data_IF_241728436623
#
_entry.id   IF_241728436623
#
_cell.length_a   1.000
_cell.length_b   1.000
_cell.length_c   1.000
_cell.angle_alpha   90.00
_cell.angle_beta   90.00
_cell.angle_gamma   90.00
#
_symmetry.space_group_name_H-M   'P 1'
#
loop_
_entity.id
_entity.type
_entity.pdbx_description
1 polymer ?
#
# COMPACT_ATOMS: atom_id res chain seq x y z
N UNK A 1 -21.94 4.76 3.96
CA UNK A 1 -21.50 4.68 5.64
C UNK A 1 -21.32 3.55 6.56
N UNK A 2 -20.60 3.39 6.93
CA UNK A 2 -19.95 2.13 7.74
C UNK A 2 -21.27 2.40 9.11
N UNK A 3 -22.36 1.19 8.96
CA UNK A 3 -23.32 1.36 10.48
C UNK A 3 -23.74 2.53 10.49
N UNK A 4 -24.21 3.10 9.56
CA UNK A 4 -24.58 4.91 9.58
C UNK A 4 -23.88 5.74 10.19
N UNK A 5 -22.42 5.76 10.70
CA UNK A 5 -21.77 6.31 11.47
C UNK A 5 -20.77 7.06 10.10
N UNK A 6 -20.13 8.50 10.32
CA UNK A 6 -19.53 8.61 9.81
C UNK A 6 -17.99 8.27 9.96
N UNK A 7 -17.64 7.35 9.45
CA UNK A 7 -16.10 6.51 9.91
C UNK A 7 -14.86 7.52 10.12
N UNK A 8 -14.69 9.06 8.55
CA UNK A 8 -13.46 9.73 9.03
C UNK A 8 -14.60 11.00 8.44
N UNK A 9 -14.17 11.97 9.60
CA UNK A 9 -14.45 13.47 8.64
C UNK A 9 -13.18 14.18 9.12
N UNK A 10 -13.14 14.86 7.72
CA UNK A 10 -11.82 15.74 7.65
C UNK A 10 -11.08 16.25 6.56
N UNK A 11 -9.95 16.76 6.57
CA UNK A 11 -9.62 17.11 4.74
C UNK A 11 -9.47 16.03 3.75
N UNK A 12 -10.18 16.11 2.71
CA UNK A 12 -9.70 15.25 1.58
C UNK A 12 -8.64 14.61 1.63
N UNK A 13 -7.37 14.86 1.41
CA UNK A 13 -5.77 14.89 1.80
C UNK A 13 -5.81 13.78 2.91
N UNK A 14 -6.40 13.86 3.99
CA UNK A 14 -6.07 12.94 5.23
C UNK A 14 -7.11 11.89 5.11
N UNK A 15 -8.26 11.44 3.91
CA UNK A 15 -9.30 10.70 3.93
C UNK A 15 -8.56 9.66 2.82
N UNK A 16 -7.39 10.74 2.12
CA UNK A 16 -6.83 9.60 0.79
C UNK A 16 -5.72 9.08 1.26
N UNK A 17 -4.68 10.06 1.61
CA UNK A 17 -3.45 9.35 1.66
C UNK A 17 -3.60 8.38 2.96
N UNK A 18 -4.15 8.77 4.22
CA UNK A 18 -4.29 7.82 5.42
C UNK A 18 -5.30 7.90 6.32
N UNK A 19 -6.35 6.65 5.40
CA UNK A 19 -7.33 6.38 5.38
C UNK A 19 -7.71 5.60 7.25
N UNK A 20 -8.18 6.11 8.19
CA UNK A 20 -8.80 5.53 9.31
C UNK A 20 -9.11 4.00 9.12
N UNK A 21 -9.81 3.94 8.43
CA UNK A 21 -10.11 2.16 8.14
C UNK A 21 -10.20 1.89 7.19
N UNK A 22 -9.87 0.42 7.01
CA UNK A 22 -10.21 -0.39 5.36
C UNK A 22 -10.90 -0.05 4.70
N UNK A 23 -12.04 0.41 5.59
CA UNK A 23 -13.51 0.41 4.63
C UNK A 23 -13.19 1.80 3.64
N UNK A 24 -13.10 3.16 4.00
CA UNK A 24 -12.58 4.44 3.76
C UNK A 24 -11.29 3.55 2.63
N UNK A 25 -10.29 3.54 3.06
CA UNK A 25 -9.10 2.75 2.61
C UNK A 25 -9.66 2.49 0.97
N UNK A 26 -10.23 1.37 0.99
CA UNK A 26 -10.99 0.23 -0.25
C UNK A 26 -11.98 1.34 -0.81
N UNK A 27 -12.82 2.68 -0.36
CA UNK A 27 -13.51 2.85 -1.20
C UNK A 27 -12.99 4.38 -1.63
N UNK A 28 -12.50 4.81 -0.97
CA UNK A 28 -12.04 6.22 -1.19
C UNK A 28 -11.10 6.35 -3.08
N UNK A 29 -11.03 6.81 -3.65
CA UNK A 29 -10.00 6.81 -4.76
C UNK A 29 -10.53 5.70 -5.98
N UNK A 30 -9.71 5.90 -6.99
CA UNK A 30 -9.63 4.45 -8.08
C UNK A 30 -8.56 4.72 -7.98
N UNK A 31 -7.43 3.94 -8.64
CA UNK A 31 -8.12 2.89 -7.88
C UNK A 31 -8.05 2.17 -6.43
N UNK A 32 -8.57 1.61 -5.89
CA UNK A 32 -8.47 1.21 -4.31
C UNK A 32 -7.54 1.16 -4.38
N UNK A 33 -7.01 1.30 -2.85
CA UNK A 33 -6.18 1.27 -1.77
C UNK A 33 -5.71 -0.67 -1.53
N UNK A 34 -4.42 -0.49 -1.88
CA UNK A 34 -4.21 -2.00 -1.63
C UNK A 34 -3.75 -2.27 -0.11
N UNK A 35 -4.06 -3.56 -0.10
CA UNK A 35 -4.04 -4.10 1.64
C UNK A 35 -3.73 -5.35 1.60
N UNK A 36 -2.62 -5.58 2.07
CA UNK A 36 -1.68 -7.17 2.42
C UNK A 36 -1.92 -7.43 3.80
N UNK A 37 -2.52 -8.62 3.74
CA UNK A 37 -2.40 -9.45 4.94
C UNK A 37 -1.40 -9.32 5.17
N UNK A 38 -0.38 -9.06 6.69
CA UNK A 38 1.08 -8.76 7.39
C UNK A 38 0.71 -9.17 9.02
N UNK A 39 2.33 -8.86 9.10
CA UNK A 39 2.58 -9.53 10.90
C UNK A 39 3.15 -8.32 10.81
N UNK A 40 3.87 -7.85 12.29
CA UNK A 40 4.54 -7.14 12.81
C UNK A 40 5.67 -7.66 13.12
N UNK A 41 6.52 -7.16 13.20
CA UNK A 41 7.95 -8.10 13.26
C UNK A 41 8.93 -6.84 14.24
N UNK A 42 8.75 -5.80 14.01
CA UNK A 42 9.17 -4.84 15.06
C UNK A 42 8.87 -3.73 15.16
N UNK A 43 9.26 -3.01 16.06
CA UNK A 43 8.51 -1.65 16.58
C UNK A 43 7.96 -0.77 15.32
N UNK A 44 8.66 -0.71 14.23
CA UNK A 44 8.31 -0.09 13.04
C UNK A 44 8.05 -0.71 11.48
N UNK A 45 8.02 -2.58 11.89
CA UNK A 45 8.53 -3.23 10.36
C UNK A 45 7.06 -3.95 9.88
N UNK A 46 6.86 -4.56 9.45
CA UNK A 46 5.75 -5.41 9.08
C UNK A 46 6.49 -6.33 8.13
N UNK A 47 6.05 -7.53 7.76
CA UNK A 47 6.01 -8.48 6.86
C UNK A 47 5.27 -9.16 6.14
N UNK A 48 4.88 -9.34 5.09
CA UNK A 48 4.02 -10.00 4.51
C UNK A 48 5.30 -11.18 2.90
N UNK A 49 4.51 -12.09 2.88
CA UNK A 49 4.89 -13.05 1.40
C UNK A 49 7.25 -12.66 1.68
N UNK A 50 7.35 -13.03 2.74
CA UNK A 50 8.58 -13.02 3.30
C UNK A 50 9.44 -11.69 2.88
N UNK A 51 8.85 -10.50 3.05
CA UNK A 51 9.05 -9.49 2.73
C UNK A 51 9.00 -8.68 3.83
N UNK A 52 9.95 -7.80 4.53
CA UNK A 52 9.62 -6.57 5.14
C UNK A 52 9.80 -5.24 5.06
N UNK A 53 8.62 -4.93 5.54
CA UNK A 53 8.65 -3.38 4.77
C UNK A 53 9.06 -2.50 6.22
N UNK A 54 9.19 -1.50 6.10
CA UNK A 54 9.58 -0.51 7.16
C UNK A 54 8.35 0.42 7.05
N UNK A 55 7.90 0.92 8.30
CA UNK A 55 6.67 1.83 8.04
C UNK A 55 7.41 3.10 8.96
N UNK A 56 6.50 4.42 9.27
CA UNK A 56 6.85 5.31 9.87
C UNK A 56 5.75 5.28 11.43
N UNK A 57 4.84 4.49 11.51
CA UNK A 57 4.21 3.63 12.55
C UNK A 57 4.84 2.73 13.66
N UNK A 58 4.14 3.76 14.76
CA UNK A 58 5.14 2.97 16.14
C UNK A 58 4.13 1.56 16.16
N UNK A 59 4.41 0.52 16.25
CA UNK A 59 3.86 -1.28 16.46
C UNK A 59 4.53 -1.71 17.55
N UNK A 60 4.91 -0.74 18.50
CA UNK A 60 5.66 -1.66 19.83
C UNK A 60 4.13 -2.29 20.69
N UNK A 61 2.96 -1.54 20.69
CA UNK A 61 1.93 -2.00 21.65
C UNK A 61 1.45 -3.05 20.60
N UNK A 62 1.44 -3.95 19.21
CA UNK A 62 1.27 -4.73 18.49
C UNK A 62 2.37 -5.83 18.43
N UNK A 63 2.95 -5.81 18.64
CA UNK A 63 4.32 -7.25 17.92
C UNK A 63 3.70 -8.42 18.29
N UNK A 64 3.78 -8.99 16.91
CA UNK A 64 3.65 -10.22 16.55
C UNK A 64 2.13 -10.41 16.57
N UNK A 65 1.22 -9.74 16.13
CA UNK A 65 0.35 -9.24 15.60
C UNK A 65 0.24 -9.13 14.42
N UNK A 66 -1.01 -10.13 13.82
CA UNK A 66 -1.77 -10.13 12.40
C UNK A 66 -2.19 -8.45 12.12
N UNK A 67 -1.40 -8.07 11.25
CA UNK A 67 -2.19 -6.77 11.02
C UNK A 67 -2.02 -6.75 9.08
N UNK A 68 -3.02 -5.53 8.34
CA UNK A 68 -2.86 -5.39 6.99
C UNK A 68 -2.33 -3.65 7.03
N UNK A 69 -1.08 -4.10 5.79
CA UNK A 69 -0.17 -2.93 5.24
C UNK A 69 -1.14 -2.78 4.15
N UNK A 70 -1.88 -0.78 4.10
CA UNK A 70 -2.10 -0.24 3.28
C UNK A 70 -0.99 1.22 2.65
N UNK A 71 -1.08 1.30 1.59
CA UNK A 71 -0.81 1.99 0.70
C UNK A 71 -1.49 2.07 -0.47
N UNK A 72 -1.83 3.27 -0.91
CA UNK A 72 -2.43 3.69 -2.39
C UNK A 72 -1.18 3.46 -3.82
N UNK A 73 -2.20 2.80 -4.54
CA UNK A 73 -1.20 2.78 -5.82
C UNK A 73 -0.26 4.03 -6.30
N UNK A 74 -1.27 5.22 -6.51
CA UNK A 74 0.00 6.69 -6.77
C UNK A 74 1.07 6.39 -6.09
N UNK A 75 1.15 6.31 -4.64
CA UNK A 75 2.47 6.24 -3.68
C UNK A 75 3.23 5.48 -3.91
N UNK A 76 2.88 4.15 -4.50
CA UNK A 76 3.78 3.39 -5.18
C UNK A 76 4.58 3.52 -6.06
N UNK A 77 5.80 3.58 -6.27
CA UNK A 77 6.73 4.11 -7.26
C UNK A 77 7.71 2.69 -8.04
N UNK A 78 8.01 3.02 -8.70
CA UNK A 78 9.35 2.53 -9.19
C UNK A 78 10.12 2.35 -8.84
N UNK A 79 11.03 1.60 -8.18
CA UNK A 79 12.30 1.64 -7.47
C UNK A 79 13.30 3.00 -8.37
N UNK A 80 13.79 3.04 -8.00
CA UNK A 80 15.04 3.79 -8.92
C UNK A 80 16.21 3.26 -7.82
N UNK A 81 17.11 3.96 -6.99
CA UNK A 81 18.29 3.89 -6.11
C UNK A 81 17.84 3.38 -4.93
N UNK A 82 16.59 3.04 -4.49
CA UNK A 82 16.14 3.12 -3.01
C UNK A 82 16.93 1.30 -2.26
N UNK A 83 17.16 1.31 -1.30
CA UNK A 83 17.51 0.03 -0.67
C UNK A 83 16.39 -0.69 0.18
N UNK A 84 15.95 0.28 1.25
CA UNK A 84 14.94 0.02 1.66
C UNK A 84 13.26 0.31 1.11
N UNK A 85 12.52 -0.83 1.30
CA UNK A 85 10.82 -0.82 1.10
C UNK A 85 10.91 -1.37 -0.45
N UNK A 86 12.00 -1.43 -1.02
CA UNK A 86 12.03 -2.17 -2.76
C UNK A 86 11.60 -3.64 -2.50
N UNK A 87 10.66 -3.87 -3.44
CA UNK A 87 10.28 -5.57 -3.82
C UNK A 87 9.70 -5.65 -5.19
N UNK A 88 10.44 -7.11 -5.62
CA UNK A 88 10.46 -7.39 -6.46
C UNK A 88 8.74 -7.97 -6.99
N UNK A 89 8.54 -8.05 -8.01
CA UNK A 89 7.25 -8.13 -8.49
C UNK A 89 7.00 -8.57 -10.24
N UNK A 90 6.64 -9.27 -9.94
CA UNK A 90 6.06 -10.10 -11.58
C UNK A 90 4.95 -9.21 -11.91
N UNK A 91 5.13 -8.53 -13.18
CA UNK A 91 4.18 -7.69 -13.80
C UNK A 91 3.20 -8.88 -14.42
N UNK A 92 1.96 -8.38 -13.96
CA UNK A 92 0.85 -9.28 -14.54
C UNK A 92 -0.06 -8.81 -16.26
N UNK A 93 0.06 -7.44 -15.11
CA UNK A 93 -0.89 -6.73 -16.66
C UNK A 93 -0.39 -5.16 -16.60
N UNK A 94 -0.60 -4.82 -17.48
CA UNK A 94 -0.25 -3.33 -17.71
C UNK A 94 -1.50 -2.44 -18.45
N UNK A 95 -2.35 -1.65 -17.27
CA UNK A 95 -3.58 -0.66 -18.20
C UNK A 95 -3.11 0.52 -18.51
N UNK A 96 -3.59 1.22 -19.71
CA UNK A 96 -3.25 2.46 -19.76
C UNK A 96 -4.53 3.16 -19.94
N UNK A 97 -4.47 4.01 -19.32
CA UNK A 97 -6.12 4.92 -19.16
C UNK A 97 -5.87 6.02 -19.57
N UNK A 98 -4.96 6.75 -20.28
CA UNK A 98 -5.42 7.77 -21.26
C UNK A 98 -4.18 8.88 -20.62
N UNK A 99 -4.53 8.82 -19.01
CA UNK A 99 -3.95 10.13 -17.93
C UNK A 99 -2.66 9.22 -17.34
N UNK A 100 -3.08 8.45 -17.17
CA UNK A 100 -1.66 7.34 -16.60
C UNK A 100 -1.78 6.00 -16.64
N UNK A 101 -0.96 5.20 -15.95
CA UNK A 101 -1.05 3.36 -16.26
C UNK A 101 -0.83 2.43 -15.07
N UNK A 102 -1.93 2.28 -15.35
CA UNK A 102 -1.94 0.82 -13.60
C UNK A 102 -0.93 -0.36 -13.76
N UNK A 103 -0.12 -0.22 -13.17
CA UNK A 103 0.60 -1.94 -13.67
C UNK A 103 0.43 -2.26 -12.39
N UNK A 104 -0.35 -3.98 -12.80
CA UNK A 104 -0.86 -5.17 -11.73
C UNK A 104 0.65 -6.05 -11.46
N UNK A 105 1.27 -5.79 -10.42
CA UNK A 105 2.42 -7.18 -10.18
C UNK A 105 2.00 -8.10 -9.15
N UNK A 106 2.39 -8.89 -9.29
CA UNK A 106 2.39 -10.20 -8.11
C UNK A 106 3.79 -10.80 -7.80
N UNK A 107 3.27 -10.98 -6.28
CA UNK A 107 4.39 -11.46 -5.26
C UNK A 107 3.61 -12.26 -4.55
N UNK A 108 4.16 -13.71 -4.91
CA UNK A 108 3.53 -15.41 -4.31
C UNK A 108 2.01 -14.86 -4.74
N UNK A 109 1.45 -15.02 -3.56
CA UNK A 109 -0.23 -14.84 -3.52
C UNK A 109 -1.11 -13.74 -3.68
N UNK A 110 0.19 -12.25 -3.59
CA UNK A 110 -0.24 -11.25 -3.05
C UNK A 110 -0.53 -10.69 -4.88
N UNK A 111 -1.38 -9.71 -4.88
CA UNK A 111 -1.49 -8.49 -5.97
C UNK A 111 -1.52 -7.44 -5.85
N UNK A 112 -0.46 -6.82 -6.27
CA UNK A 112 -0.19 -4.97 -5.98
C UNK A 112 -0.58 -4.14 -7.05
N UNK A 113 -0.91 -3.37 -7.23
CA UNK A 113 -1.13 -2.23 -8.20
C UNK A 113 -0.53 -0.54 -8.11
N UNK A 114 0.01 -0.47 -8.74
CA UNK A 114 1.04 0.82 -9.19
C UNK A 114 0.71 1.91 -10.06
N UNK A 115 -0.07 3.20 -9.65
CA UNK A 115 -0.32 3.80 -10.47
C UNK A 115 0.78 5.16 -11.17
N UNK A 116 1.32 4.97 -12.52
CA UNK A 116 2.43 5.66 -12.64
C UNK A 116 2.00 6.53 -13.66
N UNK A 117 3.14 7.65 -13.97
CA UNK A 117 2.73 8.55 -15.08
C UNK A 117 2.87 7.54 -16.21
N UNK A 118 1.70 8.04 -17.39
CA UNK A 118 1.47 7.28 -18.66
C UNK A 118 2.69 7.29 -19.52
N UNK A 119 3.80 8.19 -19.31
CA UNK A 119 5.14 7.86 -20.60
C UNK A 119 6.18 6.84 -19.44
N UNK A 120 5.97 6.96 -18.33
CA UNK A 120 6.76 5.38 -17.96
C UNK A 120 7.52 4.41 -18.16
N UNK A 121 8.44 4.40 -18.61
CA UNK A 121 8.75 2.93 -19.21
C UNK A 121 8.83 1.61 -18.32
N UNK A 122 8.35 0.84 -18.88
CA UNK A 122 7.76 -0.45 -18.04
C UNK A 122 8.76 -1.71 -18.54
N UNK A 123 9.56 -2.35 -17.84
CA UNK A 123 9.92 -3.15 -18.35
C UNK A 123 8.64 -4.76 -18.33
N UNK A 124 8.92 -5.41 -19.27
CA UNK A 124 8.15 -6.63 -19.57
C UNK A 124 7.86 -7.17 -19.00
N UNK A 125 8.69 -7.87 -17.65
CA UNK A 125 8.16 -8.84 -16.67
C UNK A 125 8.72 -8.93 -15.48
N UNK A 126 9.56 -8.31 -15.12
CA UNK A 126 9.31 -8.01 -13.51
C UNK A 126 9.94 -6.16 -13.41
N UNK A 127 9.81 -6.35 -12.36
CA UNK A 127 9.80 -4.61 -12.09
C UNK A 127 10.28 -4.75 -10.26
N UNK A 128 11.13 -3.76 -9.87
CA UNK A 128 11.40 -3.32 -8.08
C UNK A 128 10.24 -1.75 -7.83
N UNK A 129 9.65 -2.16 -7.42
CA UNK A 129 8.61 -1.04 -6.34
C UNK A 129 9.34 -0.90 -5.69
N UNK A 130 9.15 0.44 -5.40
CA UNK A 130 9.10 0.94 -4.10
C UNK A 130 7.88 1.52 -3.54
N UNK A 131 7.86 1.76 -1.64
CA UNK A 131 6.46 1.34 -1.04
C UNK A 131 7.43 2.60 0.25
N UNK A 132 7.53 3.62 -0.12
CA UNK A 132 7.40 5.07 0.70
C UNK A 132 7.14 4.68 2.13
N UNK A 133 8.24 4.86 3.33
CA UNK A 133 7.72 3.96 4.35
C UNK A 133 6.71 5.24 5.07
N UNK A 134 6.85 6.51 5.28
CA UNK A 134 5.76 7.41 5.37
C UNK A 134 4.27 7.32 4.50
N UNK A 135 4.12 6.79 3.81
CA UNK A 135 2.80 6.10 3.32
C UNK A 135 1.95 4.70 3.07
N UNK A 136 3.35 4.56 4.17
CA UNK A 136 2.28 3.25 4.44
C UNK A 136 1.92 3.39 5.91
N UNK A 137 0.83 2.25 5.76
CA UNK A 137 -0.46 2.68 6.98
C UNK A 137 -0.56 1.31 7.32
N UNK A 138 -0.59 0.96 8.82
CA UNK A 138 -0.97 -0.06 9.08
C UNK A 138 -2.18 -0.23 10.13
N UNK A 139 -3.05 -1.27 9.54
CA UNK A 139 -4.27 -1.68 9.78
C UNK A 139 -4.20 -2.72 11.39
N UNK A 140 -5.10 -2.54 12.44
CA UNK A 140 -5.03 -3.35 13.32
C UNK A 140 -6.57 -3.24 13.63
N UNK A 141 -7.20 -4.84 13.49
CA UNK A 141 -8.57 -4.79 13.76
C UNK A 141 -9.35 -3.85 12.62
N UNK A 142 -8.84 -3.53 11.29
CA UNK A 142 -9.53 -2.64 10.24
C UNK A 142 -9.37 -1.69 10.60
N UNK A 143 -8.83 -1.16 11.66
CA UNK A 143 -8.38 0.70 12.38
C UNK A 143 -6.91 0.98 12.02
N UNK A 144 -6.92 2.01 11.84
CA UNK A 144 -5.24 2.55 11.31
C UNK A 144 -4.98 2.59 12.76
N UNK A 145 -3.62 2.11 12.95
CA UNK A 145 -2.54 2.02 14.00
C UNK A 145 -2.22 3.48 14.13
N UNK A 146 -1.63 4.10 14.87
CA UNK A 146 -1.44 6.21 15.06
C UNK A 146 -0.38 5.72 15.86
#
# INVERSE_FOLDING_TARGET
MDQGEIVQVGLPKDLFEKPKTTFVGYFIGSPAMNLFNSEVVSNNSIKFSNLEINTKTDLSKIKNKKVKLGIRSEFIKIANDQKENVIDVKVSRVEDFGNFKLITGKIGEFEIKSKVERETPISSENLKLFLPAEKCCVYSEERLVQ
#
